data_IF_039967282988
#
_entry.id   IF_039967282988
#
_cell.length_a   1.000
_cell.length_b   1.000
_cell.length_c   1.000
_cell.angle_alpha   90.00
_cell.angle_beta   90.00
_cell.angle_gamma   90.00
#
_symmetry.space_group_name_H-M   'P 1'
#
loop_
_entity.id
_entity.type
_entity.pdbx_description
1 polymer ?
#
# COMPACT_ATOMS: atom_id res chain seq x y z
N UNK A 1 0.78 16.59 -17.72
CA UNK A 1 1.06 15.99 -16.02
C UNK A 1 2.15 16.43 -15.15
N UNK A 2 2.94 17.37 -15.76
CA UNK A 2 3.85 18.17 -15.02
C UNK A 2 3.39 19.31 -14.80
N UNK A 3 3.02 19.65 -14.96
CA UNK A 3 1.61 21.46 -14.92
C UNK A 3 0.86 20.64 -13.70
N UNK A 4 0.31 19.85 -13.22
CA UNK A 4 -0.17 19.22 -12.56
C UNK A 4 0.39 19.05 -10.97
N UNK A 5 1.48 18.69 -10.83
CA UNK A 5 2.44 18.41 -9.84
C UNK A 5 3.41 20.25 -9.45
N UNK A 6 3.35 20.64 -10.12
CA UNK A 6 4.22 21.69 -9.79
C UNK A 6 3.10 22.63 -8.61
N UNK A 7 3.64 22.74 -7.74
CA UNK A 7 3.30 23.30 -6.28
C UNK A 7 3.18 22.47 -5.26
N UNK A 8 3.21 21.19 -5.32
CA UNK A 8 3.55 20.03 -4.40
C UNK A 8 4.48 20.13 -3.22
N UNK A 9 4.21 19.90 -2.73
CA UNK A 9 5.40 19.70 -1.49
C UNK A 9 5.46 18.08 -0.86
N UNK A 10 6.84 17.91 -0.07
CA UNK A 10 7.29 17.25 0.24
C UNK A 10 6.71 16.77 1.50
N UNK A 11 6.41 15.27 1.61
CA UNK A 11 5.80 14.70 2.77
C UNK A 11 6.75 14.24 4.03
N UNK A 12 8.25 14.40 3.74
CA UNK A 12 9.05 14.47 4.87
C UNK A 12 10.48 14.84 3.55
N UNK A 13 11.57 15.66 4.19
CA UNK A 13 12.47 15.45 3.80
C UNK A 13 13.49 14.61 2.87
N UNK A 14 13.94 14.74 1.69
CA UNK A 14 14.31 14.08 1.03
C UNK A 14 15.49 12.92 1.44
N UNK A 15 15.43 12.22 1.44
CA UNK A 15 16.23 10.74 1.77
C UNK A 15 15.66 10.16 3.58
N UNK A 16 14.85 11.02 4.34
CA UNK A 16 14.56 10.90 5.50
C UNK A 16 13.56 9.78 6.08
N UNK A 17 13.00 9.04 4.74
CA UNK A 17 11.99 8.03 5.14
C UNK A 17 11.58 7.90 3.85
N UNK A 18 11.24 6.30 3.53
CA UNK A 18 10.38 5.78 2.60
C UNK A 18 9.03 6.43 2.61
N UNK A 19 8.46 6.68 1.31
CA UNK A 19 6.90 6.84 1.40
C UNK A 19 7.11 6.35 -0.68
N UNK A 20 6.19 4.85 -0.33
CA UNK A 20 5.96 4.85 -1.83
C UNK A 20 4.83 6.02 -2.79
N UNK A 21 5.30 6.29 -3.86
CA UNK A 21 4.91 7.09 -4.70
C UNK A 21 5.16 6.80 -6.17
N UNK A 22 3.44 6.51 -7.37
CA UNK A 22 3.66 6.47 -8.61
C UNK A 22 4.12 7.62 -9.00
N UNK A 23 3.42 8.97 -8.69
CA UNK A 23 3.97 10.26 -9.40
C UNK A 23 5.77 10.43 -9.19
N UNK A 24 6.10 9.18 -8.50
CA UNK A 24 7.70 9.78 -8.86
C UNK A 24 8.22 8.81 -9.90
N UNK A 25 7.77 7.66 -10.12
CA UNK A 25 8.33 7.09 -11.27
C UNK A 25 7.48 7.71 -12.65
N UNK A 26 6.35 8.37 -12.77
CA UNK A 26 5.45 9.10 -13.54
C UNK A 26 6.80 10.28 -13.95
N UNK A 27 7.00 10.85 -13.13
CA UNK A 27 8.16 11.88 -12.73
C UNK A 27 9.10 11.56 -13.54
N UNK A 28 9.86 10.44 -13.04
CA UNK A 28 11.12 10.08 -14.43
C UNK A 28 10.94 9.66 -15.65
N UNK A 29 9.69 9.25 -16.04
CA UNK A 29 9.61 9.31 -17.49
C UNK A 29 8.92 10.17 -17.99
N UNK A 30 8.60 11.66 -17.10
CA UNK A 30 8.38 13.23 -17.89
C UNK A 30 9.87 13.67 -17.75
N UNK A 31 10.92 12.93 -17.29
CA UNK A 31 12.12 13.70 -17.61
C UNK A 31 13.14 13.32 -18.53
N UNK A 32 12.64 11.77 -18.77
CA UNK A 32 13.21 11.01 -19.74
C UNK A 32 12.43 11.63 -21.54
N UNK A 33 10.93 11.44 -21.19
CA UNK A 33 10.62 12.33 -22.53
C UNK A 33 10.96 13.64 -22.68
N UNK A 34 11.20 14.41 -21.82
CA UNK A 34 11.79 15.78 -22.39
C UNK A 34 13.25 15.62 -22.78
N UNK A 35 14.49 14.32 -22.14
CA UNK A 35 15.39 14.64 -22.65
C UNK A 35 15.53 14.23 -24.11
N UNK A 36 14.94 12.76 -24.49
CA UNK A 36 15.00 12.36 -25.87
C UNK A 36 13.83 12.71 -26.83
N UNK A 37 12.52 13.48 -26.51
CA UNK A 37 11.84 14.15 -27.70
C UNK A 37 11.06 12.37 -27.97
N UNK A 38 11.19 11.67 -27.02
CA UNK A 38 10.41 10.35 -27.66
C UNK A 38 9.24 10.27 -26.58
N UNK A 39 8.03 9.50 -26.67
CA UNK A 39 6.97 9.15 -26.00
C UNK A 39 7.71 8.11 -24.60
N UNK A 40 7.37 8.09 -23.65
CA UNK A 40 7.58 7.04 -22.92
C UNK A 40 7.41 5.59 -23.68
N UNK A 41 6.07 5.35 -24.01
CA UNK A 41 5.83 4.11 -24.36
C UNK A 41 6.83 3.77 -25.80
N UNK A 42 7.34 4.64 -26.89
CA UNK A 42 8.70 4.68 -27.77
C UNK A 42 9.96 4.60 -27.54
N UNK A 43 10.04 5.06 -26.14
CA UNK A 43 11.60 4.81 -25.29
C UNK A 43 11.53 3.13 -24.78
N UNK A 44 10.39 2.91 -24.18
CA UNK A 44 10.12 1.46 -23.76
C UNK A 44 10.05 0.54 -24.57
N UNK A 45 9.64 0.89 -25.94
CA UNK A 45 9.74 -0.23 -26.59
C UNK A 45 11.19 -0.51 -27.45
N UNK A 46 12.08 0.75 -27.85
CA UNK A 46 13.42 0.57 -28.19
C UNK A 46 14.00 0.50 -27.80
N UNK A 47 14.45 0.87 -26.53
CA UNK A 47 15.59 1.07 -25.62
C UNK A 47 14.93 -0.90 -24.67
N UNK A 48 14.03 -0.85 -24.73
CA UNK A 48 14.12 -1.99 -23.31
C UNK A 48 13.44 -3.35 -24.00
N UNK A 49 12.20 -3.25 -24.77
CA UNK A 49 11.51 -4.59 -24.71
C UNK A 49 11.85 -4.96 -25.96
N UNK A 50 11.98 -4.47 -27.00
CA UNK A 50 12.74 -4.76 -28.52
C UNK A 50 14.39 -5.50 -27.84
N UNK A 51 15.30 -5.10 -27.40
CA UNK A 51 16.64 -5.55 -27.14
C UNK A 51 16.16 -6.81 -26.55
N UNK A 52 15.40 -6.37 -25.23
CA UNK A 52 14.86 -8.21 -24.55
C UNK A 52 14.27 -8.99 -25.10
N UNK A 53 13.98 -9.02 -26.37
CA UNK A 53 12.90 -9.57 -27.07
C UNK A 53 11.64 -9.83 -26.53
N UNK A 54 10.92 -8.66 -25.72
CA UNK A 54 9.77 -8.75 -25.46
C UNK A 54 8.38 -8.18 -26.47
N UNK A 55 8.45 -8.80 -27.35
CA UNK A 55 7.70 -8.66 -28.68
C UNK A 55 6.03 -7.58 -27.94
N UNK A 56 5.47 -9.11 -27.58
CA UNK A 56 4.29 -8.67 -26.51
C UNK A 56 3.69 -7.65 -25.65
N UNK A 57 5.35 -7.08 -24.90
CA UNK A 57 4.64 -5.75 -24.17
C UNK A 57 4.75 -4.31 -24.51
N UNK A 58 4.10 -3.46 -23.76
CA UNK A 58 3.71 -2.38 -23.99
C UNK A 58 3.08 -1.83 -22.76
N UNK A 59 3.28 -0.05 -22.93
CA UNK A 59 2.46 0.41 -22.11
C UNK A 59 1.33 1.44 -22.67
N UNK A 60 0.55 0.88 -23.30
CA UNK A 60 -0.91 1.75 -24.15
C UNK A 60 -1.55 -0.13 -24.50
N UNK A 61 -2.65 0.63 -23.36
CA UNK A 61 -3.77 -0.36 -23.44
C UNK A 61 -4.54 -0.71 -24.27
N UNK A 62 -5.00 0.32 -25.59
CA UNK A 62 -5.46 -0.03 -26.39
C UNK A 62 -5.00 -1.13 -27.51
N UNK A 63 -3.00 -1.48 -27.71
CA UNK A 63 -2.51 -2.46 -28.04
C UNK A 63 -2.74 -3.63 -27.53
N UNK A 64 -2.59 -3.25 -25.91
CA UNK A 64 -2.75 -4.71 -25.25
C UNK A 64 -3.93 -5.12 -25.44
N UNK A 65 -5.28 -4.84 -25.16
CA UNK A 65 -6.23 -5.20 -24.49
C UNK A 65 -7.38 -5.52 -25.65
N UNK A 66 -6.68 -5.25 -26.90
CA UNK A 66 -7.79 -5.28 -28.18
C UNK A 66 -7.19 -7.09 -29.02
N UNK A 67 -6.14 -7.51 -28.51
CA UNK A 67 -5.68 -8.86 -28.78
C UNK A 67 -6.49 -9.82 -28.53
N UNK A 68 -6.80 -10.94 -29.10
CA UNK A 68 -7.19 -11.96 -29.08
C UNK A 68 -6.93 -12.94 -27.50
N UNK A 69 -5.55 -12.92 -27.22
CA UNK A 69 -4.73 -13.55 -26.84
C UNK A 69 -4.44 -12.50 -25.12
N UNK A 70 -5.36 -11.53 -24.73
CA UNK A 70 -5.75 -10.40 -23.97
C UNK A 70 -6.22 -10.85 -22.93
N UNK A 71 -6.38 -11.06 -22.05
CA UNK A 71 -6.97 -11.53 -19.99
C UNK A 71 -7.47 -10.35 -20.39
N UNK A 72 -8.61 -10.77 -19.82
CA UNK A 72 -9.72 -9.75 -19.07
C UNK A 72 -9.98 -10.05 -17.78
N UNK A 73 -9.33 -8.35 -17.27
CA UNK A 73 -9.58 -8.24 -15.83
C UNK A 73 -10.78 -8.37 -15.03
N UNK A 74 -10.68 -9.17 -13.74
CA UNK A 74 -11.77 -9.69 -12.86
C UNK A 74 -12.20 -8.90 -11.71
N UNK A 75 -12.89 -9.01 -10.85
CA UNK A 75 -12.87 -8.32 -9.68
C UNK A 75 -14.02 -9.54 -9.61
N UNK A 76 -14.27 -10.72 -8.24
CA UNK A 76 -15.19 -11.77 -8.68
C UNK A 76 -15.75 -12.41 -9.81
N UNK A 77 -16.82 -12.54 -9.75
CA UNK A 77 -17.54 -12.56 -11.01
C UNK A 77 -17.69 -11.61 -12.48
N UNK A 78 -17.74 -10.60 -11.91
CA UNK A 78 -17.66 -8.91 -12.27
C UNK A 78 -16.00 -9.26 -13.15
N UNK A 79 -16.60 -8.68 -14.72
CA UNK A 79 -15.38 -8.45 -15.58
C UNK A 79 -15.11 -6.76 -15.61
N UNK A 80 -13.85 -6.18 -15.34
CA UNK A 80 -13.57 -4.88 -15.71
C UNK A 80 -13.88 -4.62 -17.46
N UNK A 81 -14.00 -3.03 -17.72
CA UNK A 81 -14.29 -2.79 -18.86
C UNK A 81 -13.18 -2.32 -19.32
N UNK A 82 -12.53 -2.29 -20.63
CA UNK A 82 -11.91 -1.59 -21.48
C UNK A 82 -11.37 -0.60 -20.43
N UNK A 83 -12.80 1.01 -20.54
CA UNK A 83 -12.06 1.68 -19.81
C UNK A 83 -11.77 1.93 -18.27
N UNK A 84 -11.98 1.01 -17.71
CA UNK A 84 -11.83 0.80 -16.18
C UNK A 84 -10.24 0.57 -15.91
N UNK A 85 -9.88 -0.57 -16.82
CA UNK A 85 -8.37 -1.17 -17.10
C UNK A 85 -7.52 0.27 -17.39
N UNK A 86 -7.32 0.88 -17.79
CA UNK A 86 -6.88 2.05 -18.51
C UNK A 86 -6.14 2.91 -17.28
N UNK A 87 -5.25 2.79 -17.16
CA UNK A 87 -4.14 3.33 -16.11
C UNK A 87 -3.66 4.82 -16.47
N UNK A 88 -3.90 5.76 -16.21
CA UNK A 88 -3.28 7.08 -16.51
C UNK A 88 -1.66 7.02 -16.29
N UNK A 89 -1.12 6.79 -15.10
CA UNK A 89 -0.13 6.59 -14.81
C UNK A 89 0.81 6.08 -15.56
N UNK A 90 1.15 6.43 -16.74
CA UNK A 90 1.61 4.95 -17.48
C UNK A 90 3.03 4.32 -17.01
N UNK A 91 4.14 4.94 -16.49
CA UNK A 91 5.54 4.69 -15.86
C UNK A 91 5.59 4.14 -14.31
N UNK A 92 4.55 4.11 -13.73
CA UNK A 92 4.10 3.47 -12.37
C UNK A 92 3.61 2.41 -12.50
N UNK A 93 2.40 2.13 -13.74
CA UNK A 93 1.87 0.50 -13.51
C UNK A 93 1.17 0.32 -14.87
N UNK A 94 1.31 1.19 -15.88
CA UNK A 94 0.66 0.96 -17.23
C UNK A 94 1.06 -0.16 -18.22
N UNK A 95 2.55 -0.80 -17.56
CA UNK A 95 2.37 -1.69 -18.38
C UNK A 95 1.98 -3.60 -18.43
N UNK A 96 1.34 -3.55 -19.24
CA UNK A 96 0.73 -4.49 -20.24
C UNK A 96 2.18 -6.17 -20.67
N UNK A 97 2.08 -7.41 -20.11
CA UNK A 97 2.96 -8.22 -20.84
C UNK A 97 2.32 -9.41 -20.73
N UNK A 98 2.72 -10.37 -21.25
CA UNK A 98 2.82 -11.37 -21.29
C UNK A 98 3.92 -12.41 -20.41
N UNK A 99 3.48 -13.41 -19.64
CA UNK A 99 4.93 -14.60 -18.84
C UNK A 99 6.20 -14.81 -19.90
N UNK A 100 5.54 -15.12 -20.84
CA UNK A 100 6.84 -14.94 -21.39
C UNK A 100 7.79 -14.29 -21.84
N UNK A 101 7.19 -12.54 -22.18
CA UNK A 101 7.62 -11.47 -22.20
C UNK A 101 8.68 -11.03 -20.95
N UNK A 102 8.31 -11.06 -19.82
CA UNK A 102 8.40 -11.03 -18.96
C UNK A 102 9.74 -12.59 -17.67
N UNK A 103 9.80 -13.22 -18.72
CA UNK A 103 11.07 -14.30 -18.70
C UNK A 103 12.10 -13.80 -19.00
N UNK A 104 11.80 -13.27 -20.18
CA UNK A 104 13.00 -12.41 -20.69
C UNK A 104 13.55 -11.47 -19.57
N UNK A 105 12.96 -10.51 -19.57
CA UNK A 105 13.34 -9.50 -17.54
C UNK A 105 14.12 -10.19 -17.33
N UNK A 106 13.40 -11.35 -16.09
CA UNK A 106 14.14 -12.12 -15.30
C UNK A 106 15.24 -12.55 -15.33
N UNK A 107 15.38 -13.35 -17.09
CA UNK A 107 16.67 -14.19 -17.50
C UNK A 107 17.76 -12.78 -17.42
N UNK A 108 17.56 -11.59 -17.97
CA UNK A 108 17.79 -10.54 -18.06
C UNK A 108 18.92 -10.15 -16.53
N UNK A 109 18.10 -9.93 -15.62
CA UNK A 109 18.52 -10.21 -13.98
C UNK A 109 19.53 -10.93 -14.00
N UNK A 110 19.10 -12.41 -13.96
CA UNK A 110 19.69 -13.64 -13.48
C UNK A 110 21.14 -13.92 -14.76
N UNK A 111 21.08 -12.84 -15.65
CA UNK A 111 22.28 -13.32 -16.14
C UNK A 111 23.26 -12.04 -15.97
N UNK A 112 22.96 -11.40 -14.95
CA UNK A 112 23.50 -10.12 -14.42
C UNK A 112 23.76 -8.65 -15.43
N UNK A 113 22.66 -8.66 -16.11
CA UNK A 113 22.53 -7.54 -17.14
C UNK A 113 23.19 -8.23 -18.29
N UNK A 114 23.11 -9.57 -19.22
CA UNK A 114 23.61 -10.00 -20.36
C UNK A 114 22.27 -10.33 -21.31
N UNK A 115 22.41 -10.03 -22.02
CA UNK A 115 21.31 -10.70 -22.95
C UNK A 115 21.93 -11.19 -24.45
N UNK A 116 21.84 -12.53 -24.72
CA UNK A 116 22.32 -13.08 -25.86
C UNK A 116 24.13 -12.83 -26.02
N UNK A 117 24.32 -12.33 -24.98
CA UNK A 117 26.27 -12.99 -24.60
C UNK A 117 26.52 -10.93 -24.27
N UNK A 118 25.53 -9.95 -24.89
CA UNK A 118 26.08 -8.85 -25.32
C UNK A 118 25.48 -7.86 -23.72
N UNK A 119 25.90 -6.67 -22.91
CA UNK A 119 25.83 -5.75 -21.95
C UNK A 119 24.53 -5.45 -21.92
N UNK A 120 23.61 -5.83 -21.73
CA UNK A 120 22.55 -4.55 -21.49
C UNK A 120 22.40 -3.76 -20.34
N UNK A 121 22.78 -4.05 -19.33
CA UNK A 121 22.69 -3.44 -18.44
C UNK A 121 23.62 -3.38 -17.38
N UNK A 122 24.82 -2.46 -17.30
CA UNK A 122 25.89 -2.09 -16.43
C UNK A 122 25.64 -3.12 -15.05
N UNK A 123 26.70 -3.56 -14.48
CA UNK A 123 26.96 -4.30 -13.11
C UNK A 123 25.89 -3.30 -12.03
N UNK A 124 26.93 -2.15 -12.39
CA UNK A 124 26.72 -0.89 -11.54
C UNK A 124 25.19 -0.73 -10.93
N UNK A 125 24.60 -0.73 -12.26
CA UNK A 125 23.20 -0.03 -12.02
C UNK A 125 22.68 -1.29 -11.61
N UNK A 126 22.96 -2.85 -11.28
CA UNK A 126 22.05 -3.95 -10.73
C UNK A 126 22.26 -4.01 -9.58
N UNK A 127 23.42 -3.65 -8.96
CA UNK A 127 23.65 -3.81 -7.86
C UNK A 127 23.08 -2.08 -7.33
N UNK A 128 22.93 -1.50 -8.10
CA UNK A 128 22.60 0.21 -7.16
C UNK A 128 20.64 -0.27 -7.53
N UNK A 129 20.22 -1.45 -7.85
CA UNK A 129 18.48 -1.74 -8.44
C UNK A 129 18.28 -2.86 -7.02
N UNK A 130 19.23 -3.41 -6.81
CA UNK A 130 19.72 -4.49 -5.56
C UNK A 130 19.76 -4.07 -4.24
N UNK A 131 20.47 -2.89 -4.11
CA UNK A 131 20.45 -2.20 -2.80
C UNK A 131 19.57 -2.18 -2.02
N UNK A 132 19.44 -2.14 -0.49
CA UNK A 132 18.91 -2.06 0.43
C UNK A 132 18.98 -0.72 0.57
N UNK A 133 17.85 0.50 0.13
CA UNK A 133 18.63 1.70 1.15
C UNK A 133 18.74 1.61 2.12
N UNK A 134 19.57 1.30 2.98
CA UNK A 134 19.71 1.82 4.38
C UNK A 134 19.79 2.68 5.25
N UNK A 135 17.94 2.89 5.41
CA UNK A 135 17.65 4.10 6.39
C UNK A 135 17.97 3.66 8.20
N UNK A 136 18.41 2.29 8.29
CA UNK A 136 18.91 1.32 9.82
C UNK A 136 19.78 0.66 9.13
N UNK A 137 20.59 0.30 10.21
CA UNK A 137 21.90 -0.44 10.57
C UNK A 137 21.06 -1.68 9.98
N UNK A 138 20.34 -2.36 10.74
CA UNK A 138 19.95 -4.14 10.48
C UNK A 138 18.57 -4.67 9.65
N UNK A 139 18.38 -3.47 8.75
CA UNK A 139 17.74 -3.59 7.69
C UNK A 139 17.79 -4.69 6.66
N UNK A 140 17.11 -5.52 6.70
CA UNK A 140 17.15 -6.95 5.70
C UNK A 140 16.03 -6.77 4.64
N UNK A 141 15.12 -5.57 4.93
CA UNK A 141 14.12 -6.02 3.60
C UNK A 141 13.57 -4.44 3.35
N UNK A 142 13.94 -3.83 2.03
CA UNK A 142 13.25 -2.56 1.40
C UNK A 142 12.09 -2.92 0.35
N UNK A 143 11.78 -1.70 -0.18
CA UNK A 143 11.32 -1.04 -1.09
C UNK A 143 12.14 -0.09 -1.89
N UNK A 144 12.80 -0.25 -2.73
CA UNK A 144 13.57 0.45 -3.13
C UNK A 144 13.61 0.30 -5.30
N UNK A 145 13.90 1.51 -5.34
CA UNK A 145 13.95 1.73 -7.35
C UNK A 145 12.34 0.72 -7.60
N UNK A 146 10.76 0.42 -7.14
CA UNK A 146 10.18 0.10 -7.35
C UNK A 146 9.91 -1.67 -7.64
N UNK A 147 11.29 -2.01 -6.53
CA UNK A 147 11.23 -3.19 -6.50
C UNK A 147 11.78 -3.42 -4.77
N UNK A 148 11.01 -5.11 -4.55
CA UNK A 148 11.27 -5.23 -3.07
C UNK A 148 12.16 -6.03 -3.18
N UNK A 149 13.51 -5.82 -2.20
CA UNK A 149 14.82 -6.21 -2.25
C UNK A 149 14.46 -6.67 -0.38
N UNK A 150 14.50 -8.38 -0.54
CA UNK A 150 14.91 -8.75 0.86
C UNK A 150 16.35 -9.85 1.35
N UNK A 151 16.44 -9.98 2.19
CA UNK A 151 17.83 -10.56 2.70
C UNK A 151 17.03 -11.73 4.48
N UNK A 152 16.12 -11.57 5.08
CA UNK A 152 15.82 -12.60 5.77
C UNK A 152 15.67 -13.97 5.58
N UNK A 153 15.33 -13.78 4.64
CA UNK A 153 14.87 -15.16 3.81
C UNK A 153 16.08 -15.93 3.50
N UNK A 154 16.21 -17.74 3.95
CA UNK A 154 17.03 -18.79 3.38
C UNK A 154 18.38 -18.36 3.31
N UNK A 155 18.89 -17.95 5.00
CA UNK A 155 20.31 -17.78 5.20
C UNK A 155 21.16 -16.75 4.26
N UNK A 156 20.48 -15.43 4.09
CA UNK A 156 20.64 -14.56 3.80
C UNK A 156 20.99 -14.31 2.13
N UNK A 157 19.88 -14.89 1.45
CA UNK A 157 20.08 -15.02 -0.29
C UNK A 157 19.31 -13.65 -0.40
N UNK A 158 19.75 -12.70 -1.25
CA UNK A 158 18.81 -11.80 -2.15
C UNK A 158 18.03 -12.82 -3.12
N UNK A 159 16.83 -11.80 -2.01
CA UNK A 159 15.34 -12.31 -3.28
C UNK A 159 14.81 -10.79 -3.62
N UNK A 160 14.94 -10.74 -4.94
CA UNK A 160 14.06 -9.48 -5.58
C UNK A 160 12.33 -9.81 -6.26
N UNK A 161 11.74 -9.10 -5.72
CA UNK A 161 10.18 -9.05 -5.20
C UNK A 161 9.50 -7.38 -6.60
N UNK A 162 9.00 -8.02 -7.42
CA UNK A 162 8.49 -7.56 -8.54
C UNK A 162 6.73 -7.50 -8.28
N UNK A 163 6.03 -6.72 -7.32
CA UNK A 163 5.05 -6.69 -6.94
C UNK A 163 3.80 -5.76 -7.84
N UNK A 164 2.78 -5.94 -8.48
CA UNK A 164 1.99 -5.12 -8.82
C UNK A 164 0.61 -5.62 -8.66
N UNK A 165 -0.27 -4.33 -8.68
CA UNK A 165 -1.83 -4.48 -9.25
C UNK A 165 -2.50 -3.39 -10.15
N UNK A 166 -3.32 -3.81 -10.37
CA UNK A 166 -4.07 -2.71 -10.79
C UNK A 166 -5.61 -3.51 -11.34
N UNK A 167 -6.59 -2.38 -11.93
CA UNK A 167 -7.79 -3.08 -11.93
C UNK A 167 -7.99 -4.13 -12.95
N UNK A 168 -8.51 -5.24 -11.88
CA UNK A 168 -8.59 -6.45 -12.36
C UNK A 168 -7.79 -7.51 -12.51
N UNK A 169 -6.27 -6.94 -11.97
CA UNK A 169 -4.66 -7.65 -12.46
C UNK A 169 -3.80 -7.96 -10.89
N UNK A 170 -3.44 -8.96 -10.93
CA UNK A 170 -1.69 -8.71 -10.13
C UNK A 170 -0.99 -9.30 -10.85
N UNK A 171 0.43 -9.17 -10.55
CA UNK A 171 1.33 -9.15 -11.04
C UNK A 171 2.80 -10.06 -9.88
N UNK A 172 3.15 -11.19 -9.73
CA UNK A 172 4.43 -11.31 -8.76
C UNK A 172 5.25 -12.24 -9.36
N UNK A 173 6.54 -11.52 -9.58
CA UNK A 173 7.41 -11.69 -9.91
C UNK A 173 8.51 -11.90 -9.08
N UNK A 174 9.83 -13.09 -9.12
CA UNK A 174 10.54 -12.82 -8.21
C UNK A 174 11.64 -13.36 -8.73
N UNK A 175 12.90 -13.10 -8.02
CA UNK A 175 14.15 -14.01 -8.26
C UNK A 175 15.04 -14.51 -7.33
N UNK A 176 15.75 -14.89 -7.34
CA UNK A 176 17.34 -15.27 -6.70
C UNK A 176 18.20 -14.95 -7.31
N UNK A 177 18.86 -13.92 -7.53
CA UNK A 177 20.14 -13.37 -8.70
C UNK A 177 21.36 -14.77 -7.97
N UNK A 178 21.77 -14.69 -7.07
CA UNK A 178 22.67 -15.68 -6.62
C UNK A 178 22.62 -16.67 -6.57
N UNK A 179 21.33 -17.59 -7.25
CA UNK A 179 20.89 -19.01 -6.86
C UNK A 179 20.51 -19.20 -8.56
N UNK A 180 20.49 -18.32 -9.48
CA UNK A 180 19.95 -18.55 -10.86
C UNK A 180 18.79 -18.87 -10.94
N UNK A 181 17.81 -18.63 -9.80
CA UNK A 181 16.37 -19.28 -9.68
C UNK A 181 15.09 -17.64 -9.99
N UNK A 182 14.45 -18.07 -10.70
CA UNK A 182 13.29 -16.55 -10.78
C UNK A 182 11.94 -17.43 -11.19
N UNK A 183 10.82 -16.92 -11.11
CA UNK A 183 9.76 -17.48 -12.06
C UNK A 183 8.53 -15.73 -11.84
N UNK A 184 7.98 -16.08 -12.92
CA UNK A 184 6.54 -15.03 -12.96
C UNK A 184 5.51 -15.68 -13.02
N UNK A 185 4.01 -14.89 -12.12
CA UNK A 185 3.52 -14.91 -11.57
C UNK A 185 2.30 -13.97 -12.61
N UNK A 186 1.40 -14.23 -13.20
CA UNK A 186 0.20 -13.02 -13.37
C UNK A 186 -1.28 -13.61 -12.99
N UNK A 187 -1.77 -13.04 -12.79
CA UNK A 187 -3.63 -13.12 -12.43
C UNK A 187 -3.95 -12.25 -12.54
N UNK A 188 -5.75 -12.45 -13.34
CA UNK A 188 -6.37 -11.36 -13.89
C UNK A 188 -7.77 -11.78 -12.66
N UNK A 189 -7.33 -11.45 -11.33
CA UNK A 189 -7.97 -11.30 -10.93
C UNK A 189 -8.36 -10.42 -10.15
N UNK A 190 -8.97 -9.53 -8.39
CA UNK A 190 -8.84 -8.70 -7.76
C UNK A 190 -8.94 -9.53 -6.42
N UNK A 191 -10.47 -10.01 -6.14
CA UNK A 191 -10.71 -10.24 -5.25
C UNK A 191 -9.79 -11.47 -4.32
N UNK A 192 -9.00 -11.36 -3.00
CA UNK A 192 -8.37 -12.04 -2.23
C UNK A 192 -7.04 -12.48 -3.26
N UNK A 193 -6.38 -12.05 -4.73
CA UNK A 193 -5.88 -12.06 -5.20
C UNK A 193 -4.13 -12.30 -4.68
N UNK A 194 -4.12 -11.13 -3.95
CA UNK A 194 -2.74 -11.32 -3.42
C UNK A 194 -2.28 -12.27 -2.57
N UNK A 195 -3.81 -12.59 -1.39
CA UNK A 195 -3.22 -14.36 -0.63
C UNK A 195 -2.92 -15.01 -1.20
N UNK A 196 -3.51 -15.30 -2.75
CA UNK A 196 -3.60 -16.64 -3.22
C UNK A 196 -2.30 -16.88 -3.44
N UNK A 197 -2.35 -15.29 -4.71
CA UNK A 197 -0.39 -15.35 -5.12
C UNK A 197 0.53 -15.17 -4.31
N UNK A 198 0.87 -14.72 -3.34
CA UNK A 198 1.70 -15.11 -2.08
C UNK A 198 1.80 -16.37 -1.58
N UNK A 199 0.64 -17.09 -1.24
CA UNK A 199 0.46 -18.41 -1.24
C UNK A 199 1.08 -19.34 -1.57
N UNK A 200 1.01 -19.25 -3.47
CA UNK A 200 1.47 -19.82 -4.14
C UNK A 200 3.24 -20.07 -4.87
N UNK A 201 3.57 -18.22 -4.16
CA UNK A 201 4.52 -17.93 -4.50
C UNK A 201 5.59 -18.62 -3.10
N UNK A 202 5.13 -18.40 -2.08
CA UNK A 202 6.35 -19.15 -0.75
C UNK A 202 6.10 -20.34 -0.94
N UNK A 203 5.18 -21.38 -1.79
CA UNK A 203 5.28 -22.54 -1.75
C UNK A 203 6.65 -22.96 -3.38
N UNK A 204 6.47 -22.59 -3.68
CA UNK A 204 7.78 -21.96 -5.18
C UNK A 204 9.03 -21.80 -4.73
N UNK A 205 9.15 -21.09 -3.95
CA UNK A 205 10.50 -20.23 -3.11
C UNK A 205 11.19 -21.86 -2.26
N UNK A 206 10.16 -22.32 -1.04
CA UNK A 206 10.96 -23.31 -0.42
C UNK A 206 10.69 -24.48 -1.20
N UNK A 207 9.92 -25.03 -2.59
CA UNK A 207 10.66 -25.80 -3.40
C UNK A 207 11.65 -25.98 -4.26
N UNK A 208 11.77 -24.84 -5.21
CA UNK A 208 12.85 -24.36 -5.45
C UNK A 208 14.32 -24.41 -4.72
N UNK A 209 14.79 -23.72 -3.83
CA UNK A 209 15.51 -23.37 -2.78
C UNK A 209 15.98 -24.95 -2.42
N UNK A 210 14.47 -25.22 -1.79
CA UNK A 210 15.02 -26.73 -0.97
C UNK A 210 15.82 -27.54 -2.31
N UNK A 211 15.75 -27.66 -3.80
CA UNK A 211 15.83 -28.26 -4.74
C UNK A 211 17.21 -28.27 -5.10
N UNK A 212 17.81 -26.39 -5.16
CA UNK A 212 19.06 -26.46 -5.29
C UNK A 212 19.77 -26.45 -4.27
N UNK A 213 19.65 -26.15 -3.31
CA UNK A 213 20.38 -26.30 -1.91
C UNK A 213 20.46 -27.28 -1.06
N UNK A 214 19.77 -28.75 -1.57
CA UNK A 214 19.31 -29.85 -1.25
C UNK A 214 18.81 -29.66 0.41
N UNK A 215 18.40 -28.41 1.03
CA UNK A 215 17.48 -28.01 1.89
C UNK A 215 17.45 -26.75 2.06
N UNK A 216 16.28 -26.31 3.15
CA UNK A 216 15.91 -24.90 3.60
C UNK A 216 16.96 -24.58 4.31
N UNK A 217 17.77 -23.48 3.92
CA UNK A 217 18.42 -21.86 5.06
C UNK A 217 17.68 -22.21 6.31
N UNK A 218 18.29 -21.76 7.44
CA UNK A 218 17.37 -21.07 8.60
C UNK A 218 17.31 -19.22 7.87
N UNK A 219 16.26 -19.06 8.19
CA UNK A 219 15.82 -17.48 7.98
C UNK A 219 16.96 -16.28 8.97
N UNK A 220 17.33 -15.63 8.59
CA UNK A 220 17.90 -14.60 9.39
C UNK A 220 17.11 -13.36 10.29
N UNK A 221 17.37 -13.38 11.31
CA UNK A 221 16.53 -12.71 12.43
C UNK A 221 17.40 -11.72 13.26
N UNK A 222 17.04 -10.53 12.61
CA UNK A 222 17.69 -9.14 13.72
C UNK A 222 17.80 -9.14 14.45
N UNK A 223 17.37 -10.17 15.45
CA UNK A 223 17.30 -10.32 17.20
C UNK A 223 18.70 -10.74 17.25
N UNK A 224 19.22 -11.60 16.41
CA UNK A 224 20.55 -12.87 16.18
C UNK A 224 21.72 -11.31 16.42
N UNK A 225 21.78 -10.12 15.61
CA UNK A 225 22.06 -9.35 15.31
C UNK A 225 22.56 -8.10 16.71
N UNK A 226 21.61 -8.36 17.64
CA UNK A 226 21.57 -6.77 18.76
C UNK A 226 21.89 -7.40 19.95
N UNK A 227 22.47 -6.60 20.80
CA UNK A 227 23.33 -6.76 22.08
C UNK A 227 22.15 -5.93 22.53
N UNK A 228 22.03 -7.15 23.63
CA UNK A 228 20.98 -6.88 25.09
C UNK A 228 20.95 -5.87 25.43
N UNK A 229 19.96 -5.30 25.54
CA UNK A 229 19.93 -3.63 26.82
C UNK A 229 19.15 -3.92 27.81
N UNK A 230 19.27 -3.91 29.36
CA UNK A 230 18.89 -4.31 30.73
C UNK A 230 17.56 -3.50 30.26
N UNK A 231 16.38 -3.57 30.67
CA UNK A 231 14.93 -2.71 30.96
C UNK A 231 15.09 -1.59 32.05
N UNK A 232 14.68 -0.94 31.53
CA UNK A 232 14.41 0.13 32.73
C UNK A 232 13.23 0.54 33.46
N UNK A 233 12.94 1.39 34.34
CA UNK A 233 11.50 1.68 34.70
C UNK A 233 11.18 2.89 34.01
N UNK A 234 9.41 3.16 33.60
CA UNK A 234 9.39 4.04 32.89
C UNK A 234 7.90 4.50 33.87
N UNK A 235 7.88 5.88 34.19
CA UNK A 235 6.65 6.44 35.05
C UNK A 235 5.56 6.08 34.08
N UNK A 236 3.95 5.95 35.06
CA UNK A 236 2.76 5.56 34.42
C UNK A 236 2.50 6.62 33.16
N UNK A 237 2.39 7.94 33.90
CA UNK A 237 2.61 9.08 32.87
C UNK A 237 3.47 9.50 31.29
N UNK A 238 4.48 9.15 31.46
CA UNK A 238 5.16 8.53 29.72
C UNK A 238 4.38 7.41 29.16
N UNK A 239 4.08 6.24 30.16
CA UNK A 239 3.32 5.31 29.10
C UNK A 239 1.85 5.71 28.48
N UNK A 240 1.35 6.37 29.38
CA UNK A 240 -0.16 7.35 29.08
C UNK A 240 0.44 8.10 27.92
N UNK A 241 1.23 8.70 27.80
CA UNK A 241 1.46 9.93 26.90
C UNK A 241 1.55 8.52 25.52
N UNK A 242 2.84 8.10 25.73
CA UNK A 242 2.67 7.23 24.15
C UNK A 242 1.96 6.58 23.70
N UNK A 243 0.83 6.07 24.41
CA UNK A 243 -0.32 5.36 23.89
C UNK A 243 -1.18 6.07 22.84
N UNK A 244 -1.50 5.62 22.06
CA UNK A 244 -2.74 5.95 20.68
C UNK A 244 -2.34 5.54 19.78
N UNK A 245 -2.95 5.90 18.76
CA UNK A 245 -3.14 5.61 17.08
C UNK A 245 -2.01 6.09 16.56
N UNK A 246 -0.96 5.33 15.99
CA UNK A 246 -0.41 5.53 14.88
C UNK A 246 -0.40 5.02 13.25
N UNK A 247 -0.09 6.25 12.45
CA UNK A 247 -0.27 5.67 11.45
C UNK A 247 0.46 5.53 10.05
N UNK A 248 0.34 4.95 8.76
CA UNK A 248 1.06 5.29 8.03
C UNK A 248 0.09 4.69 6.31
N UNK A 249 0.59 4.77 5.64
CA UNK A 249 -0.45 4.52 4.37
C UNK A 249 -0.50 3.12 4.40
N UNK A 250 0.34 2.45 4.60
CA UNK A 250 0.21 0.77 4.75
C UNK A 250 -0.34 -0.16 5.61
N UNK A 251 -0.40 0.54 6.91
CA UNK A 251 -0.08 0.16 8.43
C UNK A 251 -0.88 1.21 9.54
N UNK A 252 -1.85 -0.02 10.47
CA UNK A 252 -2.03 1.25 11.37
C UNK A 252 -1.56 0.51 12.60
N UNK A 253 -1.15 1.35 13.52
CA UNK A 253 -0.79 0.55 14.87
C UNK A 253 -1.03 1.26 16.17
N UNK A 254 -2.30 0.50 17.01
CA UNK A 254 -3.15 0.97 18.49
C UNK A 254 -2.01 0.21 19.25
N UNK A 255 -1.11 1.54 20.22
CA UNK A 255 -0.29 1.32 21.12
C UNK A 255 -1.29 1.84 22.15
N UNK A 256 -1.40 0.44 23.22
CA UNK A 256 -2.13 0.85 24.53
C UNK A 256 -1.16 0.27 26.01
N UNK A 257 -1.37 1.36 26.84
CA UNK A 257 -1.00 1.16 28.01
C UNK A 257 -2.26 0.53 29.03
N UNK A 258 -1.98 -0.55 29.44
CA UNK A 258 -2.29 -1.84 30.42
C UNK A 258 -1.46 -2.38 31.09
N UNK A 259 -1.88 -2.71 32.60
CA UNK A 259 -0.77 -3.42 33.33
C UNK A 259 0.22 -3.00 33.54
N UNK A 260 0.32 -1.46 33.20
CA UNK A 260 2.04 -0.74 33.77
C UNK A 260 2.60 -0.78 32.28
N UNK A 261 2.23 -1.73 31.71
CA UNK A 261 3.32 -1.44 30.33
C UNK A 261 2.40 -0.87 28.48
N UNK A 262 3.25 -0.59 27.47
CA UNK A 262 2.72 -0.78 26.51
C UNK A 262 2.52 -1.91 25.88
N UNK A 263 1.65 -1.99 24.89
CA UNK A 263 1.45 -3.29 24.07
C UNK A 263 1.15 -2.58 22.92
N UNK A 264 1.23 -3.49 21.43
CA UNK A 264 0.50 -3.31 20.57
C UNK A 264 0.58 -4.73 19.72
N UNK A 265 -0.49 -4.60 18.50
CA UNK A 265 -0.36 -5.89 17.47
C UNK A 265 0.50 -5.38 16.13
N UNK A 266 1.87 -5.54 16.17
CA UNK A 266 2.16 -6.31 14.80
C UNK A 266 1.88 -7.74 14.43
N UNK A 267 1.39 -7.70 13.22
CA UNK A 267 1.75 -9.30 13.02
C UNK A 267 1.06 -10.13 13.87
N UNK A 268 -0.53 -10.95 13.75
CA UNK A 268 -0.19 -12.03 15.01
C UNK A 268 -0.53 -11.27 16.24
N UNK A 269 -0.50 -11.71 17.30
CA UNK A 269 -0.71 -11.41 18.93
C UNK A 269 -0.48 -10.16 19.70
N UNK A 270 -1.20 -9.16 19.80
CA UNK A 270 -0.65 -8.60 20.48
C UNK A 270 0.82 -8.78 21.47
N UNK A 271 1.74 -7.77 22.05
CA UNK A 271 2.85 -8.17 22.20
C UNK A 271 3.19 -7.45 23.24
N UNK A 272 3.73 -7.29 24.31
CA UNK A 272 3.92 -6.29 25.37
C UNK A 272 5.30 -5.99 24.99
N UNK A 273 5.80 -4.56 25.42
CA UNK A 273 6.53 -4.09 25.08
C UNK A 273 7.84 -4.08 26.70
N UNK A 274 8.93 -4.03 26.25
CA UNK A 274 9.84 -4.15 26.85
C UNK A 274 10.72 -2.52 26.92
N UNK A 275 10.36 -1.72 28.34
CA UNK A 275 10.98 -0.67 28.32
C UNK A 275 12.56 -0.28 28.15
N UNK A 276 13.38 0.33 27.58
CA UNK A 276 14.91 -0.12 27.23
C UNK A 276 15.19 1.88 27.52
N UNK A 277 14.80 2.99 27.23
CA UNK A 277 14.32 4.05 27.43
C UNK A 277 13.41 4.91 27.57
N UNK A 278 13.40 6.04 27.74
CA UNK A 278 11.93 6.53 27.67
C UNK A 278 11.37 6.54 26.27
N UNK A 279 11.73 6.50 25.37
CA UNK A 279 11.14 6.39 24.37
C UNK A 279 11.53 4.91 23.56
N UNK A 280 12.57 4.56 23.71
CA UNK A 280 13.03 2.63 23.12
C UNK A 280 12.60 1.78 24.03
N UNK A 281 11.34 0.86 23.14
CA UNK A 281 10.98 -0.35 23.29
C UNK A 281 11.54 -1.55 22.56
N UNK A 282 11.18 -2.81 23.29
CA UNK A 282 11.62 -4.25 22.91
C UNK A 282 10.70 -5.26 22.76
N UNK A 283 9.98 -5.53 21.68
CA UNK A 283 9.43 -6.98 22.19
C UNK A 283 10.33 -8.53 21.40
N UNK A 284 9.67 -9.68 21.59
CA UNK A 284 10.12 -11.11 21.07
C UNK A 284 9.89 -10.71 19.90
N UNK A 285 8.87 -10.47 19.11
CA UNK A 285 8.77 -9.94 17.61
C UNK A 285 9.14 -9.12 16.94
N UNK A 286 9.20 -7.93 17.62
CA UNK A 286 9.81 -6.17 17.26
C UNK A 286 10.88 -6.02 18.24
N UNK A 287 12.31 -6.34 17.58
CA UNK A 287 13.07 -5.82 18.76
C UNK A 287 13.70 -4.18 18.75
N UNK A 288 13.21 -4.11 17.85
CA UNK A 288 12.90 -2.37 18.26
C UNK A 288 11.86 -1.51 17.52
N UNK A 289 11.63 -1.06 18.57
CA UNK A 289 10.17 0.23 18.66
C UNK A 289 10.94 1.66 19.28
N UNK A 290 11.18 2.48 18.64
CA UNK A 290 10.98 3.85 18.87
C UNK A 290 9.94 5.04 18.81
N UNK A 291 9.37 5.53 19.76
CA UNK A 291 9.13 6.90 19.78
C UNK A 291 9.73 8.16 19.58
N UNK A 292 9.39 9.08 18.34
CA UNK A 292 9.89 10.31 18.85
C UNK A 292 8.86 11.41 19.30
N UNK A 293 9.67 12.37 20.31
CA UNK A 293 8.75 13.55 20.64
C UNK A 293 9.17 14.50 20.17
N UNK A 294 7.94 15.83 20.25
CA UNK A 294 8.41 17.35 20.23
C UNK A 294 8.89 17.69 21.71
N UNK A 295 8.91 19.07 21.56
CA UNK A 295 9.75 19.33 22.92
C UNK A 295 8.47 19.55 23.87
N UNK A 296 7.40 19.14 23.48
CA UNK A 296 6.11 19.07 24.93
C UNK A 296 6.23 17.53 25.40
N UNK A 297 7.10 17.01 24.84
CA UNK A 297 7.25 15.35 25.12
C UNK A 297 5.59 14.56 24.74
N UNK A 298 5.40 15.37 23.58
CA UNK A 298 3.92 14.68 22.36
C UNK A 298 4.61 14.22 21.51
N UNK A 299 4.17 12.55 21.21
CA UNK A 299 4.34 11.66 20.02
C UNK A 299 4.14 12.66 19.11
N UNK A 300 4.97 12.03 18.24
CA UNK A 300 5.19 12.55 16.49
C UNK A 300 5.29 11.43 15.69
N UNK A 301 5.87 10.44 15.91
CA UNK A 301 6.26 9.13 15.04
C UNK A 301 6.34 8.21 15.49
N UNK A 302 6.25 6.71 15.58
CA UNK A 302 6.43 5.27 15.76
C UNK A 302 7.32 4.37 14.85
N UNK A 303 8.88 3.94 15.06
CA UNK A 303 9.56 3.29 14.33
C UNK A 303 9.36 2.41 14.56
N UNK A 304 9.07 1.28 13.69
CA UNK A 304 9.02 -0.70 14.45
C UNK A 304 10.15 -0.84 13.75
N UNK A 305 10.82 -1.84 13.60
CA UNK A 305 11.90 -2.68 12.69
C UNK A 305 11.60 -4.52 13.50
N UNK A 306 10.78 -5.37 12.39
CA UNK A 306 10.46 -6.56 13.40
C UNK A 306 11.72 -7.40 13.06
N UNK A 307 11.74 -8.29 13.49
CA UNK A 307 12.49 -9.51 13.43
C UNK A 307 12.84 -9.78 11.93
N UNK A 308 12.00 -9.43 10.75
CA UNK A 308 12.27 -9.29 9.54
C UNK A 308 13.08 -8.69 8.51
N UNK A 309 13.52 -7.76 9.91
CA UNK A 309 14.24 -6.38 9.34
C UNK A 309 13.64 -5.59 7.88
N UNK A 310 11.93 -5.22 7.90
CA UNK A 310 11.76 -4.18 7.63
C UNK A 310 10.76 -3.36 8.27
N UNK A 311 11.82 -1.70 8.19
CA UNK A 311 11.25 -0.72 8.80
C UNK A 311 10.06 0.15 8.33
N UNK A 312 9.43 -0.37 9.68
CA UNK A 312 8.15 1.09 8.75
C UNK A 312 8.00 2.10 10.36
N UNK A 313 8.03 3.48 9.69
CA UNK A 313 7.41 4.80 10.13
C UNK A 313 5.83 4.90 10.36
N UNK A 314 5.86 5.16 11.59
CA UNK A 314 3.94 6.08 11.47
C UNK A 314 3.90 7.47 12.18
N UNK A 315 3.05 8.00 11.76
CA UNK A 315 2.77 9.59 12.37
C UNK A 315 1.73 9.32 13.11
N UNK A 316 1.60 9.90 14.22
CA UNK A 316 0.92 9.90 15.49
C UNK A 316 -0.46 10.55 14.96
N UNK A 317 -1.44 9.87 15.36
CA UNK A 317 -2.64 10.21 14.71
C UNK A 317 -3.83 10.53 16.14
N UNK A 318 -3.21 10.27 17.07
CA UNK A 318 -3.85 10.80 18.43
C UNK A 318 -4.05 9.74 19.35
N UNK A 319 -4.37 9.85 20.88
CA UNK A 319 -4.42 8.95 22.05
C UNK A 319 -4.88 9.74 23.13
N UNK A 320 -5.55 8.89 24.21
CA UNK A 320 -6.09 9.45 25.26
C UNK A 320 -5.79 10.47 25.97
N UNK A 321 -4.52 11.40 25.94
CA UNK A 321 -4.17 12.24 26.58
C UNK A 321 -3.97 13.41 25.36
N UNK A 322 -4.37 13.26 24.31
CA UNK A 322 -4.94 14.75 23.61
C UNK A 322 -5.83 15.62 24.32
N UNK A 323 -5.96 16.55 23.82
CA UNK A 323 -6.83 17.60 24.27
C UNK A 323 -8.11 17.44 23.28
N UNK A 324 -9.52 17.68 23.34
CA UNK A 324 -10.68 17.64 22.33
C UNK A 324 -9.92 18.54 22.00
N UNK A 325 -10.42 18.35 20.87
CA UNK A 325 -10.61 19.25 19.32
C UNK A 325 -11.40 20.57 19.24
N UNK A 326 -10.84 21.56 18.08
CA UNK A 326 -11.64 22.09 18.58
C UNK A 326 -12.84 22.54 17.91
N UNK A 327 -13.45 21.04 17.38
CA UNK A 327 -14.98 21.21 16.86
C UNK A 327 -15.44 22.28 16.30
N UNK A 328 -15.36 22.80 15.42
CA UNK A 328 -15.49 23.78 14.23
C UNK A 328 -16.84 23.58 13.96
N UNK A 329 -17.97 24.71 14.23
CA UNK A 329 -19.12 24.48 14.02
C UNK A 329 -19.18 24.30 12.18
N UNK A 330 -18.72 24.94 11.35
CA UNK A 330 -18.57 24.62 10.10
C UNK A 330 -18.56 23.35 9.18
N UNK A 331 -17.52 22.48 10.05
CA UNK A 331 -17.20 21.36 10.14
C UNK A 331 -18.44 20.66 9.41
N UNK A 332 -19.72 20.33 10.19
CA UNK A 332 -21.07 20.15 9.53
C UNK A 332 -21.61 19.77 8.26
N UNK A 333 -20.83 20.72 7.14
CA UNK A 333 -20.84 20.48 5.88
C UNK A 333 -19.89 19.37 5.31
N UNK A 334 -19.16 19.33 6.09
CA UNK A 334 -17.94 18.16 5.40
C UNK A 334 -18.77 16.38 5.96
N UNK A 335 -20.04 16.57 6.78
CA UNK A 335 -19.43 15.37 7.44
C UNK A 335 -21.00 14.66 6.72
N UNK A 336 -20.78 13.30 6.31
CA UNK A 336 -21.06 12.08 5.69
C UNK A 336 -20.72 11.51 4.71
N UNK A 337 -21.44 10.53 4.12
CA UNK A 337 -20.80 9.54 3.42
C UNK A 337 -20.27 9.59 1.73
N UNK A 338 -19.52 9.10 1.04
CA UNK A 338 -19.11 9.73 -0.45
C UNK A 338 -18.45 8.47 -0.83
N UNK A 339 -19.02 8.48 -2.12
CA UNK A 339 -18.83 6.95 -3.25
C UNK A 339 -17.60 7.74 -4.34
N UNK A 340 -16.78 6.83 -4.67
CA UNK A 340 -15.99 6.46 -5.61
C UNK A 340 -16.71 5.54 -6.80
N UNK A 341 -16.78 5.81 -7.69
CA UNK A 341 -16.99 4.59 -8.45
C UNK A 341 -15.25 3.94 -9.38
N UNK A 342 -15.20 2.78 -8.69
CA UNK A 342 -14.00 1.85 -9.17
C UNK A 342 -14.42 0.90 -10.67
N UNK A 343 -15.24 1.20 -11.47
CA UNK A 343 -15.76 0.57 -12.69
C UNK A 343 -16.32 -0.30 -12.46
N UNK A 344 -16.33 -1.35 -11.71
CA UNK A 344 -17.02 -2.95 -11.67
C UNK A 344 -17.55 -2.83 -10.02
N UNK A 345 -16.90 -1.90 -8.79
CA UNK A 345 -17.51 -1.82 -7.52
C UNK A 345 -17.36 -0.11 -7.91
N UNK A 346 -18.35 0.34 -6.09
CA UNK A 346 -18.37 1.52 -5.60
C UNK A 346 -17.70 1.78 -3.93
N UNK A 347 -16.47 2.13 -4.02
CA UNK A 347 -16.25 2.54 -2.83
C UNK A 347 -16.87 3.79 -1.93
N UNK A 348 -16.89 3.38 -0.65
CA UNK A 348 -17.45 4.32 0.45
C UNK A 348 -16.80 5.00 1.65
N UNK A 349 -16.43 5.86 1.11
CA UNK A 349 -15.66 6.82 2.67
C UNK A 349 -16.81 7.66 3.22
N UNK A 350 -16.26 7.69 4.86
CA UNK A 350 -17.07 8.66 5.28
C UNK A 350 -16.45 9.60 6.08
N UNK A 351 -16.80 10.84 6.43
CA UNK A 351 -16.42 11.66 7.18
C UNK A 351 -16.99 11.71 8.51
N UNK A 352 -16.46 12.11 9.67
CA UNK A 352 -17.26 12.02 11.14
C UNK A 352 -16.56 13.18 12.19
N UNK A 353 -16.82 13.55 12.88
CA UNK A 353 -16.32 14.40 14.53
C UNK A 353 -16.01 13.19 15.12
N UNK A 354 -14.70 13.24 15.91
CA UNK A 354 -14.23 11.91 16.74
C UNK A 354 -13.77 12.66 17.60
N UNK A 355 -14.00 13.37 19.10
CA UNK A 355 -13.45 14.05 20.18
C UNK A 355 -13.07 15.09 19.97
N UNK A 356 -13.78 16.00 18.91
CA UNK A 356 -14.05 17.56 18.58
C UNK A 356 -13.07 17.47 17.00
N UNK A 357 -12.62 16.40 16.79
CA UNK A 357 -11.56 16.50 15.46
C UNK A 357 -12.55 15.92 14.06
N UNK A 358 -12.13 16.40 13.24
CA UNK A 358 -12.74 15.71 11.98
C UNK A 358 -11.67 14.63 11.46
N UNK A 359 -12.29 13.66 10.91
CA UNK A 359 -11.91 12.17 10.74
C UNK A 359 -12.55 11.68 9.54
N UNK A 360 -11.34 11.29 8.23
CA UNK A 360 -12.18 10.50 7.16
C UNK A 360 -11.56 8.80 7.35
N UNK A 361 -12.80 8.57 7.14
CA UNK A 361 -12.80 6.70 7.47
C UNK A 361 -13.07 6.48 6.16
N UNK A 362 -11.90 5.29 5.78
CA UNK A 362 -11.92 4.39 4.94
C UNK A 362 -12.42 3.21 4.89
N UNK A 363 -11.85 1.92 3.91
CA UNK A 363 -13.01 0.37 4.25
C UNK A 363 -11.87 -0.16 5.35
N UNK A 364 -10.59 0.45 5.31
CA UNK A 364 -9.62 0.10 6.29
C UNK A 364 -9.14 0.81 7.33
N UNK A 365 -9.31 1.89 7.22
CA UNK A 365 -8.61 2.45 9.17
C UNK A 365 -9.83 3.90 8.91
N UNK A 366 -9.41 4.79 9.98
CA UNK A 366 -9.19 6.18 9.43
C UNK A 366 -8.40 7.03 10.08
N UNK A 367 -8.34 8.53 9.57
CA UNK A 367 -7.21 9.33 9.83
C UNK A 367 -8.13 10.95 10.02
N UNK A 368 -7.47 11.06 10.96
CA UNK A 368 -7.49 12.36 11.33
C UNK A 368 -7.58 13.83 10.40
N UNK A 369 -7.98 14.35 10.13
CA UNK A 369 -8.21 15.70 8.97
C UNK A 369 -7.50 16.50 10.02
N UNK A 370 -6.17 17.41 9.35
CA UNK A 370 -5.07 18.09 9.68
C UNK A 370 -5.73 19.69 8.86
N UNK A 371 -6.71 20.54 9.30
CA UNK A 371 -6.94 21.79 8.59
C UNK A 371 -5.56 22.28 8.20
N UNK A 372 -5.82 23.10 6.91
CA UNK A 372 -4.77 23.39 6.64
C UNK A 372 -5.18 25.10 5.60
N UNK A 373 -6.19 24.90 4.88
CA UNK A 373 -6.76 26.24 4.14
C UNK A 373 -8.31 26.06 4.10
N UNK A 374 -9.22 26.68 3.57
CA UNK A 374 -10.62 26.20 3.50
C UNK A 374 -10.92 25.82 2.93
N UNK A 375 -11.59 24.85 3.52
CA UNK A 375 -11.94 23.42 2.47
C UNK A 375 -10.50 22.03 2.08
N UNK A 376 -9.83 21.79 2.67
CA UNK A 376 -8.51 21.83 2.40
C UNK A 376 -7.71 20.93 3.72
N UNK A 377 -7.89 19.88 3.69
CA UNK A 377 -7.25 19.37 4.52
C UNK A 377 -5.92 18.41 4.27
N UNK A 378 -5.40 17.85 5.23
CA UNK A 378 -4.49 16.58 5.34
C UNK A 378 -4.69 15.61 6.20
N UNK A 379 -4.66 13.79 5.28
CA UNK A 379 -4.75 13.06 6.31
C UNK A 379 -3.44 13.42 7.68
N UNK A 380 -3.42 12.33 8.53
CA UNK A 380 -2.20 12.26 9.28
C UNK A 380 -1.10 11.69 8.66
N UNK A 381 -1.21 10.97 7.52
CA UNK A 381 -0.59 10.15 6.57
C UNK A 381 0.10 10.92 5.44
N UNK A 382 -0.18 12.27 5.23
CA UNK A 382 0.01 13.29 4.39
C UNK A 382 -0.93 13.50 2.83
N UNK A 383 -2.23 12.49 2.65
CA UNK A 383 -2.88 12.65 1.68
C UNK A 383 -3.57 14.33 1.97
N UNK A 384 -3.42 15.13 0.54
CA UNK A 384 -4.91 15.41 0.78
C UNK A 384 -6.18 15.52 0.35
N UNK A 385 -7.08 16.32 1.34
CA UNK A 385 -8.64 15.82 1.18
C UNK A 385 -9.01 17.49 0.38
N UNK A 386 -9.77 17.76 -0.55
CA UNK A 386 -10.19 18.48 -0.46
C UNK A 386 -11.41 19.16 -0.73
N UNK A 387 -12.44 19.55 0.12
CA UNK A 387 -13.51 19.37 0.08
C UNK A 387 -14.17 20.46 -1.08
N UNK A 388 -15.52 19.92 -1.63
CA UNK A 388 -16.46 21.13 -2.44
C UNK A 388 -17.82 20.96 -1.96
N UNK A 389 -18.66 21.68 -2.56
CA UNK A 389 -20.37 21.86 -2.15
C UNK A 389 -20.93 19.93 -1.93
N UNK A 390 -20.56 19.28 -3.29
CA UNK A 390 -21.09 18.00 -3.25
C UNK A 390 -20.09 16.65 -3.19
N UNK A 391 -18.41 17.06 -3.44
CA UNK A 391 -18.11 15.81 -3.20
C UNK A 391 -16.76 16.73 -2.66
N UNK A 392 -15.63 15.07 -2.26
CA UNK A 392 -14.27 14.98 -1.63
C UNK A 392 -13.45 14.45 -2.98
N UNK A 393 -12.63 15.43 -2.84
CA UNK A 393 -11.46 14.99 -3.54
C UNK A 393 -9.51 14.34 -3.16
N UNK A 394 -9.77 13.04 -3.42
CA UNK A 394 -8.38 12.33 -3.01
C UNK A 394 -7.32 12.49 -4.09
N UNK A 395 -6.38 12.38 -4.02
CA UNK A 395 -5.27 11.93 -5.29
C UNK A 395 -5.42 10.86 -5.93
N UNK A 396 -6.69 10.11 -5.28
CA UNK A 396 -6.84 9.00 -6.56
C UNK A 396 -8.30 9.06 -7.10
N UNK A 397 -9.32 9.96 -6.81
CA UNK A 397 -10.52 10.40 -7.26
C UNK A 397 -11.06 11.69 -6.78
N UNK A 398 -12.41 11.47 -7.48
CA UNK A 398 -13.44 12.22 -7.02
C UNK A 398 -14.52 11.67 -6.36
N UNK A 399 -14.68 11.93 -5.01
CA UNK A 399 -15.92 10.86 -4.43
C UNK A 399 -17.30 11.63 -3.74
N UNK A 400 -18.00 11.28 -4.40
CA UNK A 400 -19.56 12.14 -4.55
C UNK A 400 -20.04 11.94 -3.59
N UNK A 401 -20.49 13.02 -3.13
CA UNK A 401 -21.64 12.84 -1.90
C UNK A 401 -22.36 11.54 -1.93
N UNK A 402 -22.60 10.99 -0.65
CA UNK A 402 -24.10 10.01 -1.30
C UNK A 402 -24.75 9.68 0.16
N UNK A 403 -26.20 9.88 -0.51
CA UNK A 403 -27.33 9.49 0.94
C UNK A 403 -27.20 7.73 1.27
N UNK A 404 -27.01 7.34 1.88
CA UNK A 404 -26.56 5.95 2.33
C UNK A 404 -27.77 5.12 3.21
N UNK A 405 -28.99 4.97 2.93
CA UNK A 405 -29.42 4.35 3.84
C UNK A 405 -30.84 3.13 2.59
N UNK A 406 -31.21 1.87 3.76
CA UNK A 406 -31.74 0.65 3.55
C UNK A 406 -32.90 1.04 2.59
N UNK A 407 -33.77 2.12 2.65
CA UNK A 407 -34.69 2.74 2.07
C UNK A 407 -34.28 3.66 0.34
N UNK A 408 -32.89 4.29 0.26
CA UNK A 408 -32.12 4.70 -1.17
C UNK A 408 -31.84 3.26 -1.40
N UNK A 409 -31.26 2.31 -1.23
CA UNK A 409 -30.84 1.01 -1.53
C UNK A 409 -32.35 0.19 -2.29
N UNK A 410 -33.20 0.14 -1.38
CA UNK A 410 -34.71 -0.70 -2.16
C UNK A 410 -34.78 0.13 -3.28
N UNK A 411 -34.98 1.56 -3.18
CA UNK A 411 -35.96 2.31 -4.06
C UNK A 411 -34.61 2.35 -5.54
N UNK A 412 -33.39 2.34 -5.07
CA UNK A 412 -32.66 1.99 -6.11
C UNK A 412 -32.62 0.81 -7.06
N UNK A 413 -32.68 -0.32 -6.14
CA UNK A 413 -33.03 -1.98 -6.70
C UNK A 413 -34.59 -1.77 -7.57
N UNK A 414 -35.54 -1.43 -7.22
CA UNK A 414 -36.81 -0.72 -8.04
C UNK A 414 -36.83 0.15 -9.41
N UNK A 415 -35.63 0.95 -9.35
CA UNK A 415 -35.54 1.90 -10.46
C UNK A 415 -34.70 1.35 -11.58
N UNK A 416 -33.32 0.75 -10.68
CA UNK A 416 -31.93 0.20 -11.71
C UNK A 416 -31.27 -0.85 -11.14
N UNK A 417 -31.81 -2.06 -11.33
CA UNK A 417 -31.32 -3.38 -10.96
C UNK A 417 -30.03 -3.26 -11.27
N UNK A 418 -29.72 -3.12 -12.37
CA UNK A 418 -28.13 -3.13 -12.85
C UNK A 418 -27.29 -2.13 -12.46
N UNK A 419 -27.42 -1.02 -11.44
CA UNK A 419 -26.74 -0.03 -11.01
C UNK A 419 -25.35 -1.01 -10.11
N UNK A 420 -24.47 -0.23 -10.53
CA UNK A 420 -23.01 -0.67 -9.90
C UNK A 420 -22.96 -0.90 -8.41
N UNK A 421 -23.72 0.43 -7.96
CA UNK A 421 -24.21 0.81 -6.29
C UNK A 421 -24.76 -0.74 -5.40
N UNK A 422 -25.73 -1.66 -6.62
CA UNK A 422 -26.07 -2.61 -6.08
C UNK A 422 -25.23 -4.19 -6.08
N UNK A 423 -23.99 -4.15 -6.85
CA UNK A 423 -22.83 -5.03 -6.44
C UNK A 423 -22.92 -5.59 -5.58
N UNK A 424 -23.04 -6.76 -5.07
CA UNK A 424 -22.20 -7.37 -3.76
C UNK A 424 -21.32 -6.94 -2.63
N UNK A 425 -20.22 -6.57 -4.04
CA UNK A 425 -18.89 -5.85 -3.70
C UNK A 425 -19.18 -4.60 -2.96
N UNK A 426 -19.99 -3.83 -3.73
CA UNK A 426 -20.55 -2.30 -3.32
C UNK A 426 -21.37 -2.09 -2.28
N UNK A 427 -22.07 -3.33 -1.98
CA UNK A 427 -22.61 -3.29 -0.49
C UNK A 427 -22.34 -3.56 0.60
N UNK A 428 -21.47 -4.49 0.37
CA UNK A 428 -20.20 -4.97 1.46
C UNK A 428 -19.51 -3.77 1.44
N UNK A 429 -18.74 -3.25 0.97
CA UNK A 429 -17.88 -2.11 1.28
C UNK A 429 -18.76 -0.93 2.07
N UNK A 430 -20.02 -0.91 1.30
CA UNK A 430 -21.05 -0.15 2.44
C UNK A 430 -21.31 -0.58 3.98
N UNK A 431 -21.81 -1.82 3.98
CA UNK A 431 -21.78 -2.08 5.16
C UNK A 431 -20.67 -2.04 6.22
N UNK A 432 -19.45 -2.01 5.85
CA UNK A 432 -18.49 -1.89 6.71
C UNK A 432 -17.98 0.02 6.88
N UNK A 433 -18.67 0.40 6.26
CA UNK A 433 -18.33 1.91 6.42
C UNK A 433 -19.18 1.98 7.33
N UNK A 434 -20.73 1.52 7.53
CA UNK A 434 -21.57 2.12 8.03
C UNK A 434 -20.97 1.51 9.43
N UNK A 435 -20.80 0.55 9.66
CA UNK A 435 -20.38 -0.19 10.90
C UNK A 435 -19.09 0.34 11.70
N UNK A 436 -18.24 0.95 10.74
CA UNK A 436 -17.01 1.72 11.72
C UNK A 436 -17.82 3.20 12.16
N UNK A 437 -18.74 3.62 11.39
CA UNK A 437 -19.40 5.22 11.86
C UNK A 437 -20.21 4.32 12.61
N UNK A 438 -20.72 3.38 13.26
CA UNK A 438 -21.45 3.58 14.26
C UNK A 438 -23.06 3.04 13.73
N UNK A 439 -23.00 3.01 12.66
CA UNK A 439 -24.76 2.95 11.82
C UNK A 439 -24.79 1.58 11.39
N UNK A 440 -24.95 0.27 12.51
CA UNK A 440 -24.54 -0.97 12.70
C UNK A 440 -25.88 -1.58 12.20
N UNK A 441 -26.85 -0.96 12.97
CA UNK A 441 -28.46 -1.23 12.59
C UNK A 441 -28.35 -0.62 10.97
N UNK A 442 -28.53 0.30 10.37
CA UNK A 442 -27.96 0.44 9.28
C UNK A 442 -27.92 -0.77 8.47
N UNK A 443 -26.26 -0.89 8.98
CA UNK A 443 -25.79 -2.14 8.10
C UNK A 443 -26.20 -3.49 7.84
N UNK A 444 -27.17 -3.88 8.84
CA UNK A 444 -27.45 -5.27 8.85
C UNK A 444 -28.73 -4.99 8.07
N UNK A 445 -29.67 -3.98 8.42
CA UNK A 445 -30.57 -4.31 7.18
C UNK A 445 -30.37 -4.01 5.52
N UNK A 446 -29.11 -3.74 5.74
CA UNK A 446 -28.21 -3.23 3.94
C UNK A 446 -28.03 -4.98 3.68
N UNK A 447 -27.83 -5.44 4.62
CA UNK A 447 -26.80 -7.19 4.22
C UNK A 447 -28.37 -7.69 4.26
N UNK A 448 -29.63 -7.45 5.19
CA UNK A 448 -30.85 -8.49 4.63
C UNK A 448 -30.98 -8.18 3.39
N UNK A 449 -30.78 -7.09 2.73
CA UNK A 449 -31.01 -7.10 1.07
C UNK A 449 -30.32 -7.96 0.08
N UNK A 450 -28.56 -8.11 0.71
CA UNK A 450 -27.80 -8.61 -0.12
C UNK A 450 -28.33 -10.11 -0.11
N UNK A 451 -28.59 -10.72 0.97
CA UNK A 451 -28.99 -11.86 1.27
C UNK A 451 -30.35 -12.54 0.44
N UNK A 452 -31.32 -11.36 0.20
CA UNK A 452 -32.71 -11.74 -0.60
C UNK A 452 -32.05 -11.58 -1.88
N UNK A 453 -31.01 -10.84 -2.56
CA UNK A 453 -30.55 -11.13 -3.77
C UNK A 453 -29.75 -12.00 -4.54
N UNK A 454 -29.18 -12.73 -3.44
CA UNK A 454 -28.47 -13.85 -3.57
C UNK A 454 -29.20 -15.34 -3.33
N UNK A 455 -30.29 -15.29 -3.33
CA UNK A 455 -31.13 -16.31 -2.91
C UNK A 455 -32.52 -16.45 -4.11
#
# INVERSE_FOLDING_TARGET
YLHRVNGMWQKYPVGSRFSYSNIGFDLVAAALQRITGQSFEAWMREQVYRPLGMTRSTTNASNALRGEDAASGHFGSSEFSFKDTVIPQIASGAQFSSVDDMSCFIAMHLNGGLVDGERFLEKRLLDEVYRIPYMDEYQLMAIGMGIGVRRFNYGGELLLSFYGDGPGYLSLHQLFPGLGIGWVMSCNQSVNAFQMLSGVAKKIEENMIKAKLGKLPADLNVSDQLTPRPPVSIDAGTLDRLSGRYVSRMNNIEVKHQFGALSFQWQGEPSQLTPLSGTEFTSKTTPFVEFSLDESGRPLTLKVLPTNGYTTVLDYDGGPCDSVGPNYPDWGKYLGYYRFDYGVLCWYYAVNVVNGYLFLFTGRDGFRLQPYERDLFFTTDGQSVQFTEDSMVLPDGVYMREDVSADNIRQLLESGPEDIRLHDSSLSSLCGILERTGRSEEALKIKAIIDKLSA
#
